data_IF_493050963221
#
_entry.id   IF_493050963221
#
_cell.length_a   1.000
_cell.length_b   1.000
_cell.length_c   1.000
_cell.angle_alpha   90.00
_cell.angle_beta   90.00
_cell.angle_gamma   90.00
#
_symmetry.space_group_name_H-M   'P 1'
#
loop_
_entity.id
_entity.type
_entity.pdbx_description
1 polymer ?
#
# COMPACT_ATOMS: atom_id res chain seq x y z
N UNK A 1 1.61 -10.78 -2.10
CA UNK A 1 1.01 -9.56 -3.02
C UNK A 1 2.22 -8.49 -2.39
N UNK A 2 2.69 -7.49 -3.00
CA UNK A 2 3.29 -6.21 -2.51
C UNK A 2 2.01 -5.02 -2.63
N UNK A 3 1.32 -4.50 -1.20
CA UNK A 3 0.84 -3.55 -1.38
C UNK A 3 1.59 -1.99 -0.89
N UNK A 4 1.11 -0.94 -1.32
CA UNK A 4 1.98 0.08 -0.79
C UNK A 4 1.00 1.18 -1.37
N UNK A 5 1.20 2.13 -0.02
CA UNK A 5 0.58 3.69 -0.25
C UNK A 5 1.83 4.60 -1.51
N UNK A 6 1.84 5.40 -2.22
CA UNK A 6 2.78 6.12 -3.15
C UNK A 6 2.66 7.65 -2.93
N UNK A 7 1.00 8.01 -3.13
CA UNK A 7 0.84 9.48 -2.26
C UNK A 7 -0.18 9.36 -1.83
N UNK A 8 -0.29 10.10 -0.38
CA UNK A 8 -1.65 10.76 0.25
C UNK A 8 -1.35 11.95 0.83
N UNK A 9 -2.81 12.51 0.44
CA UNK A 9 -3.16 13.66 1.17
C UNK A 9 -5.05 13.82 1.24
N UNK A 10 -4.81 15.31 2.13
CA UNK A 10 -6.21 15.39 2.38
C UNK A 10 -6.17 17.49 2.56
N UNK A 11 -7.68 17.22 2.01
CA UNK A 11 -7.87 18.53 1.63
C UNK A 11 -8.89 18.86 2.73
N UNK A 12 -9.31 20.10 3.44
CA UNK A 12 -10.51 20.10 3.99
C UNK A 12 -11.69 21.27 3.43
N UNK A 13 -12.89 20.74 3.29
CA UNK A 13 -13.90 21.15 2.18
C UNK A 13 -15.00 21.80 2.98
N UNK A 14 -15.80 22.78 2.45
CA UNK A 14 -16.57 23.69 2.79
C UNK A 14 -17.44 23.48 3.96
N UNK A 15 -17.75 22.01 3.74
CA UNK A 15 -18.98 21.43 4.17
C UNK A 15 -18.98 20.99 5.83
N UNK A 16 -17.35 21.36 5.67
CA UNK A 16 -16.36 20.50 7.79
C UNK A 16 -16.19 19.36 7.15
N UNK A 17 -15.72 18.78 6.10
CA UNK A 17 -15.54 17.51 5.19
C UNK A 17 -14.32 17.08 5.16
N UNK A 18 -13.43 16.01 4.68
CA UNK A 18 -12.06 16.16 4.42
C UNK A 18 -11.88 15.00 2.86
N UNK A 19 -11.73 15.43 2.17
CA UNK A 19 -11.33 14.85 0.65
C UNK A 19 -10.53 14.80 0.86
N UNK A 20 -10.09 13.13 0.95
CA UNK A 20 -8.37 12.11 0.62
C UNK A 20 -8.06 12.27 -0.48
N UNK A 21 -7.01 12.51 -1.06
CA UNK A 21 -6.92 11.23 -2.54
C UNK A 21 -5.64 10.80 -2.39
N UNK A 22 -5.51 9.66 -2.40
CA UNK A 22 -4.50 8.68 -2.80
C UNK A 22 -3.89 8.06 -3.54
N UNK A 23 -2.88 7.92 -3.64
CA UNK A 23 -2.14 7.05 -5.16
C UNK A 23 -2.20 5.25 -4.52
N UNK A 24 -2.46 4.77 -4.66
CA UNK A 24 -2.18 3.18 -4.04
C UNK A 24 -1.53 2.39 -5.23
N UNK A 25 -0.18 1.41 -4.75
CA UNK A 25 0.09 -0.02 -5.50
C UNK A 25 -0.08 -0.88 -5.16
N UNK A 26 0.26 -2.39 -5.75
CA UNK A 26 -0.25 -3.46 -6.07
C UNK A 26 0.52 -4.13 -6.71
N UNK A 27 1.46 -5.29 -6.36
CA UNK A 27 2.28 -5.66 -7.41
C UNK A 27 2.50 -7.16 -6.99
N UNK A 28 1.98 -8.13 -7.71
CA UNK A 28 1.53 -9.37 -7.99
C UNK A 28 2.86 -10.13 -8.08
N UNK A 29 3.20 -11.20 -7.72
CA UNK A 29 4.37 -11.93 -7.70
C UNK A 29 4.03 -13.95 -7.15
N UNK A 30 4.49 -15.00 -8.31
CA UNK A 30 4.61 -16.20 -7.88
C UNK A 30 5.85 -16.30 -7.57
N UNK A 31 6.00 -17.65 -7.04
CA UNK A 31 7.32 -18.60 -7.04
C UNK A 31 7.70 -19.19 -8.18
N UNK A 32 8.62 -18.92 -8.57
CA UNK A 32 9.49 -19.47 -9.71
C UNK A 32 9.77 -20.77 -9.67
N UNK A 33 10.16 -21.80 -10.12
CA UNK A 33 10.96 -23.50 -9.79
C UNK A 33 12.44 -22.91 -9.25
N UNK A 34 12.80 -21.85 -9.35
CA UNK A 34 14.35 -21.65 -8.37
C UNK A 34 13.49 -21.14 -7.47
N UNK A 35 12.62 -20.70 -7.15
CA UNK A 35 12.16 -19.85 -5.45
C UNK A 35 12.20 -18.55 -5.75
N UNK A 36 12.46 -17.89 -6.80
CA UNK A 36 12.47 -16.50 -7.81
C UNK A 36 11.54 -15.83 -7.46
N UNK A 37 10.38 -14.95 -7.04
CA UNK A 37 9.87 -14.17 -7.27
C UNK A 37 9.58 -13.54 -8.37
N UNK A 38 8.40 -14.19 -9.44
CA UNK A 38 8.43 -13.76 -10.98
C UNK A 38 7.13 -12.47 -10.65
N UNK A 39 7.69 -11.33 -11.36
CA UNK A 39 6.03 -10.50 -11.06
C UNK A 39 5.40 -10.85 -12.65
N UNK A 40 4.09 -10.81 -11.89
CA UNK A 40 2.76 -10.66 -12.74
C UNK A 40 2.48 -9.46 -13.31
N UNK A 41 2.81 -9.26 -14.49
CA UNK A 41 2.16 -7.87 -15.28
C UNK A 41 0.78 -7.52 -15.21
N UNK A 42 0.01 -8.11 -15.03
CA UNK A 42 -1.76 -7.80 -15.44
C UNK A 42 -2.09 -7.93 -14.06
N UNK A 43 -2.85 -7.49 -13.41
CA UNK A 43 -3.14 -7.57 -12.10
C UNK A 43 -4.81 -7.27 -12.34
N UNK A 44 -5.64 -8.10 -11.23
CA UNK A 44 -7.25 -7.64 -11.59
C UNK A 44 -7.51 -8.42 -10.39
N UNK A 45 -7.21 -7.61 -8.80
CA UNK A 45 -7.60 -8.09 -7.46
C UNK A 45 -8.37 -6.94 -6.83
N UNK A 46 -9.25 -7.65 -6.16
CA UNK A 46 -9.78 -6.90 -4.91
C UNK A 46 -9.09 -6.81 -3.85
N UNK A 47 -8.68 -5.18 -3.15
CA UNK A 47 -8.21 -4.36 -2.29
C UNK A 47 -9.20 -3.99 -1.01
N UNK A 48 -8.86 -3.67 0.37
CA UNK A 48 -9.55 -2.96 0.82
C UNK A 48 -8.15 -1.52 1.33
N UNK A 49 -9.33 -0.73 1.00
CA UNK A 49 -8.40 1.15 1.55
C UNK A 49 -9.24 1.15 2.84
N UNK A 50 -8.19 1.16 3.71
CA UNK A 50 -8.69 1.99 5.23
C UNK A 50 -8.38 3.49 5.02
N UNK A 51 -9.14 4.19 6.14
CA UNK A 51 -8.91 5.33 6.04
C UNK A 51 -9.05 5.35 7.94
N UNK A 52 -8.05 6.07 8.69
CA UNK A 52 -8.34 5.96 9.74
C UNK A 52 -8.28 7.47 10.62
N UNK A 53 -8.94 8.19 11.38
CA UNK A 53 -8.84 8.98 13.00
C UNK A 53 -7.75 8.56 13.78
N UNK A 54 -7.82 9.51 14.69
CA UNK A 54 -6.55 9.21 15.53
C UNK A 54 -7.30 10.07 17.12
N UNK A 55 -7.61 9.66 17.90
CA UNK A 55 -8.20 10.56 18.95
C UNK A 55 -7.00 11.13 20.10
N UNK A 56 -6.97 11.65 20.84
CA UNK A 56 -6.01 12.35 21.96
C UNK A 56 -5.60 11.47 22.96
N UNK A 57 -6.42 10.12 22.74
CA UNK A 57 -5.64 8.83 23.78
C UNK A 57 -5.04 8.63 23.06
N UNK A 58 -4.74 8.29 21.92
CA UNK A 58 -3.49 7.68 20.74
C UNK A 58 -4.28 6.25 20.17
N UNK A 59 -5.62 6.55 20.30
CA UNK A 59 -6.69 5.27 19.69
C UNK A 59 -6.90 5.90 18.30
N UNK A 60 -6.72 4.85 17.29
CA UNK A 60 -7.18 4.71 15.86
C UNK A 60 -8.64 4.45 15.55
N UNK A 61 -9.28 5.35 14.86
CA UNK A 61 -10.77 4.70 14.94
C UNK A 61 -11.08 4.95 13.12
N UNK A 62 -11.28 4.11 12.52
CA UNK A 62 -12.12 3.60 11.25
C UNK A 62 -13.13 4.47 10.91
N UNK A 63 -12.61 5.64 9.47
CA UNK A 63 -13.40 6.12 9.24
C UNK A 63 -14.23 6.07 7.58
N UNK A 64 -13.63 5.19 6.89
CA UNK A 64 -14.04 4.38 5.64
C UNK A 64 -13.37 2.77 5.49
N UNK A 65 -13.68 2.05 5.39
CA UNK A 65 -13.22 0.63 4.98
C UNK A 65 -13.74 0.30 3.39
N UNK A 66 -13.03 0.33 2.33
CA UNK A 66 -13.74 0.43 1.57
C UNK A 66 -13.03 -0.63 -0.01
N UNK A 67 -13.68 -1.84 -0.59
CA UNK A 67 -12.93 -2.81 -1.65
C UNK A 67 -13.35 -2.47 -3.13
N UNK A 68 -11.85 -1.94 -3.58
CA UNK A 68 -11.38 -1.04 -4.64
C UNK A 68 -10.89 -2.09 -5.43
N UNK A 69 -10.98 -2.15 -6.80
CA UNK A 69 -10.49 -3.42 -7.67
C UNK A 69 -9.24 -2.55 -8.34
N UNK A 70 -8.41 -3.34 -8.04
CA UNK A 70 -7.21 -2.77 -8.73
C UNK A 70 -7.01 -3.83 -10.41
N UNK A 71 -6.73 -3.35 -11.65
CA UNK A 71 -6.73 -3.34 -12.38
C UNK A 71 -5.44 -2.98 -13.40
N UNK A 72 -4.90 -1.93 -12.43
CA UNK A 72 -3.57 -1.61 -12.96
C UNK A 72 -2.67 -1.32 -11.66
N UNK A 73 -1.56 -1.28 -12.23
CA UNK A 73 -0.28 -1.33 -10.73
C UNK A 73 -0.40 -0.29 -9.90
N UNK A 74 -0.82 0.47 -10.15
CA UNK A 74 -1.20 1.99 -9.89
C UNK A 74 -2.47 2.48 -10.10
N UNK A 75 -3.21 3.07 -8.48
CA UNK A 75 -4.16 3.80 -9.29
C UNK A 75 -4.87 4.99 -7.91
N UNK A 76 -5.50 6.00 -8.69
CA UNK A 76 -5.62 6.99 -7.87
C UNK A 76 -6.60 7.04 -7.63
N UNK A 77 -7.04 7.50 -6.06
CA UNK A 77 -8.76 7.41 -5.40
C UNK A 77 -8.57 8.43 -4.90
N UNK A 78 -10.14 8.73 -4.92
CA UNK A 78 -10.49 10.15 -4.05
C UNK A 78 -11.85 9.41 -2.85
N UNK A 79 -11.68 9.71 -1.71
CA UNK A 79 -12.71 9.78 -0.78
C UNK A 79 -13.48 11.06 0.27
N UNK A 80 -14.42 10.72 0.36
CA UNK A 80 -14.98 12.05 1.64
C UNK A 80 -14.99 11.31 2.68
N UNK A 81 -14.03 12.01 3.76
CA UNK A 81 -14.75 11.27 5.29
C UNK A 81 -15.42 12.87 6.37
N UNK A 82 -15.99 12.29 7.35
CA UNK A 82 -16.67 13.40 7.94
C UNK A 82 -15.62 14.16 9.18
N UNK A 83 -14.80 13.16 9.42
CA UNK A 83 -13.53 13.34 10.98
C UNK A 83 -12.20 13.53 9.97
N UNK A 84 -11.27 14.56 10.80
CA UNK A 84 -10.20 14.85 10.20
C UNK A 84 -9.54 13.19 9.76
N UNK A 85 -8.80 13.20 9.10
CA UNK A 85 -7.90 11.83 8.85
C UNK A 85 -6.44 11.89 9.50
N UNK A 86 -6.27 10.67 9.85
CA UNK A 86 -4.63 10.60 10.28
C UNK A 86 -3.66 9.55 9.70
N UNK A 87 -4.10 8.35 9.47
CA UNK A 87 -3.38 7.51 8.26
C UNK A 87 -4.30 6.89 7.37
N UNK A 88 -4.02 5.94 6.36
CA UNK A 88 -4.54 5.32 5.55
C UNK A 88 -3.98 4.59 4.21
N UNK A 89 -4.54 3.50 3.96
CA UNK A 89 -3.68 1.98 3.44
C UNK A 89 -4.39 1.35 2.61
N UNK A 90 -3.88 0.36 2.39
CA UNK A 90 -4.54 -0.21 1.63
C UNK A 90 -4.21 -1.93 2.18
N UNK A 91 -5.02 -2.97 2.55
CA UNK A 91 -4.94 -4.17 2.96
C UNK A 91 -4.67 -3.56 4.62
N UNK A 92 -5.27 -2.67 5.16
CA UNK A 92 -5.00 -2.45 6.77
C UNK A 92 -4.93 -3.53 7.94
N UNK A 93 -5.93 -4.68 7.54
CA UNK A 93 -5.99 -5.49 8.46
C UNK A 93 -4.87 -6.93 7.93
N UNK A 94 -3.96 -6.82 6.93
CA UNK A 94 -3.28 -7.44 6.74
C UNK A 94 -3.96 -8.81 5.75
N UNK A 95 -4.73 -8.82 5.35
CA UNK A 95 -5.48 -10.04 5.22
C UNK A 95 -5.19 -10.85 3.92
N UNK A 96 -4.31 -9.96 3.06
CA UNK A 96 -3.30 -11.06 2.18
C UNK A 96 -2.04 -11.06 2.16
N UNK A 97 -1.42 -11.79 3.48
CA UNK A 97 -0.01 -12.46 3.70
C UNK A 97 0.88 -11.55 3.02
N UNK A 98 0.74 -10.30 3.19
CA UNK A 98 1.85 -9.55 2.66
C UNK A 98 3.40 -9.39 3.30
N UNK A 99 4.09 -10.14 2.88
CA UNK A 99 5.81 -10.33 3.96
C UNK A 99 6.33 -8.83 4.29
N UNK A 100 5.30 -8.12 3.73
CA UNK A 100 6.12 -6.36 4.04
C UNK A 100 5.15 -5.32 4.24
N UNK A 101 3.90 -5.83 5.33
CA UNK A 101 3.34 -5.05 6.29
C UNK A 101 3.47 -3.79 5.94
N UNK A 102 4.40 -2.93 6.27
CA UNK A 102 4.83 -1.60 6.61
C UNK A 102 4.95 -0.73 6.42
N UNK A 103 4.93 -0.99 4.31
CA UNK A 103 4.34 0.35 3.77
C UNK A 103 2.65 0.32 3.18
N UNK A 104 2.16 -0.89 3.79
CA UNK A 104 0.70 -0.91 3.50
C UNK A 104 -0.06 0.06 4.10
N UNK A 105 0.16 1.20 5.13
CA UNK A 105 -0.45 2.35 5.57
C UNK A 105 0.40 3.15 5.92
N UNK A 106 0.16 4.43 5.11
CA UNK A 106 0.89 5.89 5.96
C UNK A 106 -0.08 7.34 6.49
N UNK A 107 0.78 7.64 7.15
CA UNK A 107 0.00 8.67 8.21
C UNK A 107 0.45 9.91 7.41
N UNK A 108 -0.92 11.04 7.21
CA UNK A 108 -1.02 11.94 6.44
C UNK A 108 0.21 12.93 6.77
N UNK A 109 0.40 13.38 5.87
CA UNK A 109 1.61 14.56 6.08
C UNK A 109 3.21 13.79 6.10
N UNK A 110 3.26 12.40 5.88
CA UNK A 110 4.18 12.02 5.92
C UNK A 110 4.76 11.95 4.62
N UNK A 111 6.08 11.28 4.58
CA UNK A 111 6.44 10.88 2.56
C UNK A 111 6.13 9.27 3.14
N UNK A 112 5.14 8.40 2.17
CA UNK A 112 5.46 7.54 2.04
C UNK A 112 6.66 6.41 1.46
N UNK A 113 7.12 5.27 2.80
CA UNK A 113 8.25 4.87 2.00
C UNK A 113 8.20 4.19 0.34
N UNK A 114 9.05 4.30 -0.79
CA UNK A 114 9.51 4.07 -1.81
C UNK A 114 9.01 2.61 -2.08
N UNK A 115 8.39 1.47 -2.53
CA UNK A 115 8.00 0.46 -2.83
C UNK A 115 9.32 -0.48 -3.07
N UNK A 116 9.92 -1.40 -2.37
CA UNK A 116 10.75 -2.15 -3.06
C UNK A 116 10.22 -3.23 -3.98
N UNK A 117 9.73 -3.23 -4.96
CA UNK A 117 9.57 -4.13 -6.29
C UNK A 117 10.61 -5.20 -6.36
N UNK A 118 11.98 -4.65 -6.42
CA UNK A 118 13.11 -5.58 -7.18
C UNK A 118 14.00 -6.03 -5.88
N UNK A 119 13.05 -6.57 -4.55
CA UNK A 119 14.12 -7.71 -4.12
C UNK A 119 14.12 -8.89 -4.45
N UNK A 120 14.70 -9.49 -5.60
CA UNK A 120 15.68 -10.29 -5.48
C UNK A 120 16.78 -10.35 -6.46
N UNK A 121 17.37 -9.01 -6.60
CA UNK A 121 18.84 -9.51 -7.03
C UNK A 121 19.65 -10.33 -6.70
N UNK A 122 19.25 -11.41 -6.91
CA UNK A 122 20.39 -12.86 -7.27
C UNK A 122 22.05 -11.92 -6.64
N UNK A 123 22.15 -12.50 -5.46
CA UNK A 123 24.12 -12.42 -5.21
C UNK A 123 24.46 -13.77 -6.13
N UNK A 124 24.91 -12.83 -7.48
CA UNK A 124 26.10 -13.81 -7.94
C UNK A 124 27.13 -14.23 -7.27
N UNK A 125 27.12 -15.09 -6.32
CA UNK A 125 28.33 -15.32 -5.99
C UNK A 125 29.31 -15.96 -7.12
N UNK A 126 30.28 -14.94 -7.83
CA UNK A 126 31.27 -15.65 -8.08
C UNK A 126 32.08 -16.40 -7.75
N UNK A 127 32.11 -17.94 -7.75
CA UNK A 127 32.76 -18.65 -7.16
C UNK A 127 34.10 -18.72 -8.14
N UNK A 128 35.34 -17.84 -7.96
CA UNK A 128 36.37 -18.16 -8.75
C UNK A 128 36.68 -19.38 -8.40
N UNK A 129 37.11 -20.37 -9.58
CA UNK A 129 38.00 -21.45 -9.93
C UNK A 129 38.79 -21.37 -10.07
N UNK A 130 40.00 -20.72 -9.03
CA UNK A 130 41.59 -20.40 -9.49
C UNK A 130 41.88 -22.40 -9.86
N UNK A 131 42.22 -22.54 -10.79
CA UNK A 131 43.13 -23.49 -11.11
C UNK A 131 44.60 -23.32 -10.77
#
# INVERSE_FOLDING_TARGET
MKNYVKDLRYEPTDNGKYKITMTIGTAKFYAGESGKEIRVPQINDYIEIGIFSRDSSGEEKELLLRKVKMDQQEKTFEFTVDEKPYSAGADPYLKLIDRRASNNIAVFGSTPPAPNLNEDKTISIQIGTDD
#
